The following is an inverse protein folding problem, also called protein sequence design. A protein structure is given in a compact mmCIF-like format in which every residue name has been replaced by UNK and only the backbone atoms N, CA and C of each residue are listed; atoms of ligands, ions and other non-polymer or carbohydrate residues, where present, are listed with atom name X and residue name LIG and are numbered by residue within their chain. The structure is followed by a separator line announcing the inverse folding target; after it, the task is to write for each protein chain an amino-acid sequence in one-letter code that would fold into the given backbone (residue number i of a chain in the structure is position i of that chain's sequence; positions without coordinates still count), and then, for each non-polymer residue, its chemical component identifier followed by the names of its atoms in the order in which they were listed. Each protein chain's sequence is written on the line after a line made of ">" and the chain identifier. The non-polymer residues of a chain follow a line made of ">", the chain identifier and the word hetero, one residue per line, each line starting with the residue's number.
data_IF_976870937503
#
_entry.id   IF_976870937503
#
_cell.length_a   1.000
_cell.length_b   1.000
_cell.length_c   1.000
_cell.angle_alpha   90.00
_cell.angle_beta   90.00
_cell.angle_gamma   90.00
#
_symmetry.space_group_name_H-M   'P 1'
#
loop_
_entity.id
_entity.type
_entity.pdbx_description
1 polymer ?
#
# COMPACT_ATOMS: atom_id res chain seq x y z
N UNK A 1 -2.15 -3.67 6.59
CA UNK A 1 -3.21 -2.76 6.09
C UNK A 1 -4.07 -2.03 7.21
N UNK A 2 -3.67 -1.78 8.32
CA UNK A 2 -4.70 -0.66 9.34
C UNK A 2 -3.47 0.72 9.28
N UNK A 3 -2.52 0.80 8.32
CA UNK A 3 -2.08 2.02 8.07
C UNK A 3 -3.27 2.63 6.81
N UNK A 4 -3.38 2.31 5.76
CA UNK A 4 -4.57 2.21 4.36
C UNK A 4 -5.69 3.45 5.57
N UNK A 5 -6.43 2.68 6.31
CA UNK A 5 -7.47 3.27 7.03
C UNK A 5 -7.41 4.49 8.01
N UNK A 6 -5.79 4.66 8.32
CA UNK A 6 -5.34 5.82 8.69
C UNK A 6 -4.99 7.34 7.29
N UNK A 7 -4.09 6.32 7.05
CA UNK A 7 -4.25 7.32 5.28
C UNK A 7 -5.38 7.50 4.36
N UNK A 8 -6.48 7.24 4.65
CA UNK A 8 -7.75 7.52 3.66
C UNK A 8 -8.65 8.66 4.86
N UNK A 9 -8.28 8.16 6.55
CA UNK A 9 -9.03 9.07 6.79
C UNK A 9 -7.94 10.55 7.23
N UNK A 10 -6.77 10.45 7.24
CA UNK A 10 -5.94 12.03 6.34
C UNK A 10 -6.34 12.67 5.41
N UNK A 11 -6.57 11.84 4.62
CA UNK A 11 -7.13 12.52 3.16
C UNK A 11 -8.45 13.05 3.49
N UNK A 12 -9.50 12.60 3.85
CA UNK A 12 -10.50 12.83 4.15
C UNK A 12 -10.52 14.17 5.04
N UNK A 13 -9.82 14.17 6.37
CA UNK A 13 -9.74 15.38 7.27
C UNK A 13 -9.43 16.46 6.29
N UNK A 14 -8.10 16.33 5.94
CA UNK A 14 -7.55 17.99 4.92
C UNK A 14 -8.48 18.04 4.20
N UNK A 15 -9.24 17.52 3.36
CA UNK A 15 -10.06 17.41 2.48
C UNK A 15 -11.41 18.25 3.29
N UNK A 16 -12.19 17.80 4.01
CA UNK A 16 -12.94 18.65 5.20
C UNK A 16 -12.39 19.94 5.39
N UNK A 17 -11.18 19.76 6.67
CA UNK A 17 -10.64 21.29 6.82
C UNK A 17 -10.35 22.20 5.63
N UNK A 18 -9.92 21.74 4.89
CA UNK A 18 -9.48 22.80 3.94
C UNK A 18 -10.71 23.45 3.09
N UNK A 19 -12.16 22.53 2.98
CA UNK A 19 -13.69 23.00 2.70
C UNK A 19 -13.81 23.89 3.64
N UNK A 20 -14.25 23.42 4.89
CA UNK A 20 -14.35 24.30 5.81
C UNK A 20 -13.57 25.85 6.14
N UNK A 21 -12.26 26.43 6.14
CA UNK A 21 -11.71 27.16 6.28
C UNK A 21 -12.04 28.33 4.81
N UNK A 22 -12.24 27.54 4.14
CA UNK A 22 -12.91 28.58 2.75
C UNK A 22 -14.43 28.83 2.84
N UNK A 23 -14.79 28.06 3.30
CA UNK A 23 -16.23 28.41 3.31
C UNK A 23 -16.42 29.52 4.49
N UNK A 24 -15.82 29.55 6.16
CA UNK A 24 -15.81 30.47 7.00
C UNK A 24 -15.47 31.92 6.38
N UNK A 25 -14.29 32.06 5.36
CA UNK A 25 -13.74 32.86 5.09
C UNK A 25 -14.52 33.43 4.02
N UNK A 26 -15.46 32.98 3.33
CA UNK A 26 -16.32 33.28 2.24
C UNK A 26 -16.03 33.24 0.84
N UNK A 27 -14.70 32.16 0.82
CA UNK A 27 -14.64 32.20 -0.36
C UNK A 27 -15.07 30.77 -1.15
N UNK A 28 -15.80 30.15 -0.20
CA UNK A 28 -16.65 29.07 -1.21
C UNK A 28 -18.07 29.26 -0.09
N UNK A 29 -19.28 29.11 -1.19
CA UNK A 29 -20.73 28.91 -1.27
C UNK A 29 -21.07 27.12 -0.56
N UNK A 30 -22.11 26.72 0.26
CA UNK A 30 -22.59 25.54 0.44
C UNK A 30 -23.34 24.95 -0.88
N UNK A 31 -23.10 24.80 -1.92
CA UNK A 31 -23.82 24.36 -3.12
C UNK A 31 -23.70 22.60 -3.23
N UNK A 32 -24.66 22.45 -3.52
CA UNK A 32 -24.70 20.74 -3.20
C UNK A 32 -24.08 20.10 -4.60
N UNK A 33 -23.75 20.76 -5.51
CA UNK A 33 -22.55 20.38 -6.67
C UNK A 33 -21.49 20.41 -6.38
N UNK A 34 -20.79 21.86 -5.66
CA UNK A 34 -19.84 21.44 -5.17
C UNK A 34 -19.12 20.66 -4.40
N UNK A 35 -20.32 20.48 -3.13
CA UNK A 35 -19.83 19.10 -2.28
C UNK A 35 -19.75 18.06 -2.71
N UNK A 36 -20.70 17.63 -3.68
CA UNK A 36 -20.82 16.62 -4.76
C UNK A 36 -19.26 16.07 -5.40
N UNK A 37 -18.88 17.19 -6.25
CA UNK A 37 -17.82 16.92 -6.56
C UNK A 37 -16.66 16.73 -6.07
N UNK A 38 -16.31 17.51 -4.81
CA UNK A 38 -15.50 17.12 -3.47
C UNK A 38 -15.77 15.65 -2.93
N UNK A 39 -16.53 15.27 -2.84
CA UNK A 39 -16.71 14.00 -2.22
C UNK A 39 -16.39 12.78 -3.28
N UNK A 40 -17.11 13.18 -4.85
CA UNK A 40 -16.38 12.16 -5.86
C UNK A 40 -14.67 12.23 -5.73
N UNK A 41 -14.12 13.55 -5.73
CA UNK A 41 -13.13 13.53 -5.85
C UNK A 41 -12.38 13.09 -4.69
N UNK A 42 -12.39 13.65 -3.76
CA UNK A 42 -11.78 12.27 -2.82
C UNK A 42 -12.35 11.05 -2.54
N UNK A 43 -13.40 10.34 -3.08
CA UNK A 43 -13.11 8.72 -3.17
C UNK A 43 -12.79 8.14 -4.05
N UNK A 44 -12.18 9.33 -5.54
CA UNK A 44 -11.66 9.11 -6.74
C UNK A 44 -10.11 8.54 -5.71
N UNK A 45 -9.24 9.57 -4.96
CA UNK A 45 -8.17 9.29 -4.57
C UNK A 45 -7.80 8.51 -3.71
N UNK A 46 -9.21 8.20 -2.77
CA UNK A 46 -9.09 6.86 -2.05
C UNK A 46 -9.35 5.83 -2.79
N UNK A 47 -9.89 5.84 -3.74
CA UNK A 47 -10.38 3.98 -4.53
C UNK A 47 -8.85 4.07 -5.46
N UNK A 48 -7.99 5.10 -5.99
CA UNK A 48 -7.04 4.75 -6.33
C UNK A 48 -6.06 4.73 -5.19
N UNK A 49 -5.79 5.18 -4.20
CA UNK A 49 -5.01 4.67 -2.71
C UNK A 49 -5.05 3.01 -2.94
N UNK A 50 -5.96 2.72 -2.76
CA UNK A 50 -6.81 1.20 -2.39
C UNK A 50 -6.31 0.36 -3.73
N UNK A 51 -6.49 0.76 -4.83
CA UNK A 51 -6.21 0.05 -6.24
C UNK A 51 -4.82 -0.25 -6.37
N UNK A 52 -4.25 0.91 -6.30
CA UNK A 52 -2.59 0.45 -6.34
C UNK A 52 -1.71 0.24 -5.03
N UNK A 53 -2.29 0.34 -4.26
CA UNK A 53 -1.27 -0.02 -2.95
C UNK A 53 -1.95 -0.64 -1.61
N UNK A 54 -2.97 -1.41 -2.08
CA UNK A 54 -3.66 -2.42 -1.49
C UNK A 54 -3.48 -3.48 -2.56
N UNK A 55 -4.35 -3.62 -4.13
CA UNK A 55 -4.20 -4.18 -4.85
C UNK A 55 -3.01 -4.66 -5.67
N UNK A 56 -2.77 -3.86 -6.65
CA UNK A 56 -1.30 -3.77 -7.56
C UNK A 56 -0.22 -4.59 -6.31
N UNK A 57 -0.27 -4.12 -5.64
CA UNK A 57 1.35 -4.44 -4.45
C UNK A 57 1.37 -6.06 -4.11
N UNK A 58 0.03 -6.19 -3.50
CA UNK A 58 -0.19 -7.73 -3.35
C UNK A 58 -0.27 -9.10 -4.50
N UNK A 59 -0.53 -7.99 -5.82
CA UNK A 59 -0.74 -9.60 -6.63
C UNK A 59 0.81 -9.34 -6.91
N UNK A 60 1.85 -8.03 -7.43
CA UNK A 60 3.01 -7.88 -7.35
C UNK A 60 4.19 -8.93 -6.65
N UNK A 61 3.43 -8.59 -4.76
CA UNK A 61 4.28 -10.05 -3.90
C UNK A 61 3.66 -11.38 -4.27
N UNK A 62 2.23 -11.92 -4.86
CA UNK A 62 2.53 -13.01 -5.14
C UNK A 62 2.77 -13.13 -6.54
N UNK A 63 3.60 -12.90 -7.48
CA UNK A 63 4.17 -12.61 -8.37
C UNK A 63 6.08 -12.91 -8.11
N UNK A 64 6.26 -12.25 -6.88
CA UNK A 64 7.75 -12.05 -6.57
C UNK A 64 7.60 -13.15 -5.82
N UNK A 65 6.66 -13.90 -5.15
CA UNK A 65 6.92 -15.23 -4.37
C UNK A 65 6.68 -16.14 -5.51
N UNK A 66 6.23 -16.72 -6.39
CA UNK A 66 5.89 -17.50 -7.13
C UNK A 66 7.94 -17.14 -8.48
N UNK A 67 8.61 -16.28 -8.43
CA UNK A 67 9.77 -16.24 -9.42
C UNK A 67 10.81 -15.99 -8.56
N UNK A 68 11.09 -15.57 -6.96
CA UNK A 68 12.21 -15.75 -6.56
C UNK A 68 11.98 -16.84 -5.25
N UNK A 69 10.63 -16.25 -4.00
CA UNK A 69 10.72 -17.09 -3.26
C UNK A 69 9.26 -16.90 -2.44
N UNK A 70 8.79 -17.92 -1.55
CA UNK A 70 7.97 -17.33 -0.83
C UNK A 70 8.12 -15.94 0.53
N UNK A 71 9.15 -16.13 0.97
CA UNK A 71 9.94 -14.93 1.38
C UNK A 71 9.56 -13.36 1.08
N UNK A 72 9.53 -13.48 -0.50
CA UNK A 72 9.04 -12.26 -0.72
C UNK A 72 7.37 -11.63 -0.89
N UNK A 73 6.48 -12.32 0.02
CA UNK A 73 5.20 -12.87 0.02
C UNK A 73 4.68 -12.41 1.49
N UNK A 74 5.29 -13.37 2.22
CA UNK A 74 5.28 -13.01 3.78
C UNK A 74 5.98 -13.12 4.74
N UNK A 75 6.26 -12.69 6.10
CA UNK A 75 6.56 -12.81 6.89
C UNK A 75 7.27 -14.09 7.43
N UNK A 76 8.21 -14.56 8.10
CA UNK A 76 8.64 -15.54 8.11
C UNK A 76 8.99 -15.67 9.52
N UNK A 77 8.85 -16.53 10.68
CA UNK A 77 9.02 -16.87 12.13
C UNK A 77 9.91 -18.28 12.33
N UNK A 78 11.16 -18.39 13.03
CA UNK A 78 11.53 -19.49 13.37
C UNK A 78 10.74 -20.25 14.27
N UNK A 79 10.22 -21.57 14.26
CA UNK A 79 9.81 -22.49 14.67
C UNK A 79 10.98 -23.63 15.46
N UNK A 80 10.57 -24.05 16.44
CA UNK A 80 11.70 -24.97 17.01
C UNK A 80 10.68 -26.32 17.58
N UNK A 81 11.09 -27.04 16.58
CA UNK A 81 10.23 -28.32 17.58
C UNK A 81 11.34 -29.44 17.16
N UNK A 82 11.07 -29.88 17.88
CA UNK A 82 11.94 -31.52 18.35
C UNK A 82 13.14 -31.34 17.94
N UNK A 83 13.86 -30.46 18.81
CA UNK A 83 15.31 -30.44 17.86
C UNK A 83 15.99 -30.09 16.58
N UNK A 84 14.88 -29.93 15.68
CA UNK A 84 14.59 -29.31 14.73
C UNK A 84 14.23 -27.77 14.16
N UNK A 85 15.43 -26.69 14.01
CA UNK A 85 14.32 -25.26 13.50
C UNK A 85 14.18 -25.38 11.97
N UNK A 86 12.55 -25.14 11.60
CA UNK A 86 12.10 -24.44 10.37
C UNK A 86 11.91 -23.13 10.77
N UNK A 87 11.71 -22.78 9.39
CA UNK A 87 11.51 -21.24 8.91
C UNK A 87 9.89 -21.57 8.07
N UNK A 88 8.82 -20.63 9.31
CA UNK A 88 7.09 -20.75 8.97
C UNK A 88 6.95 -19.78 8.62
N UNK A 89 6.27 -19.87 7.24
CA UNK A 89 5.97 -18.33 6.58
C UNK A 89 4.34 -18.69 6.69
N UNK A 90 4.36 -17.10 6.94
CA UNK A 90 2.72 -17.00 7.64
C UNK A 90 1.66 -16.48 6.38
N UNK A 91 2.17 -17.15 5.23
CA UNK A 91 0.83 -17.19 4.56
C UNK A 91 1.40 -18.12 3.11
N UNK A 92 -0.10 -17.74 2.07
CA UNK A 92 0.42 -18.84 0.92
C UNK A 92 0.41 -17.84 -0.58
N UNK A 93 0.93 -18.13 -1.72
CA UNK A 93 0.27 -17.31 -2.80
C UNK A 93 -0.81 -16.73 -3.29
N UNK A 94 -1.95 -17.89 -2.70
CA UNK A 94 -3.15 -17.95 -3.61
C UNK A 94 -3.70 -16.60 -2.45
N UNK A 95 -3.64 -16.36 -0.78
CA UNK A 95 -3.86 -15.73 -0.16
C UNK A 95 -3.50 -14.04 -0.45
N UNK A 96 -2.09 -13.48 -1.25
CA UNK A 96 -1.94 -12.68 -1.28
C UNK A 96 -2.40 -12.21 -2.89
N UNK A 97 -2.46 -13.27 -3.69
CA UNK A 97 -3.53 -13.25 -5.04
C UNK A 97 -4.72 -12.93 -4.90
N UNK A 98 -5.08 -13.00 -4.13
CA UNK A 98 -6.55 -13.22 -3.99
C UNK A 98 -6.90 -11.97 -3.09
N UNK A 99 -6.50 -11.32 -2.23
CA UNK A 99 -6.42 -10.49 -1.65
C UNK A 99 -5.94 -9.05 -2.34
N UNK A 100 -4.61 -8.99 -3.31
CA UNK A 100 -4.73 -8.08 -4.25
C UNK A 100 -5.47 -7.76 -5.20
N UNK A 101 -6.27 -9.09 -5.98
CA UNK A 101 -7.65 -8.92 -6.37
C UNK A 101 -8.59 -7.97 -6.43
N UNK A 102 -9.28 -8.64 -5.20
CA UNK A 102 -10.04 -7.95 -4.27
C UNK A 102 -9.87 -6.35 -4.19
N UNK A 103 -8.89 -6.46 -3.69
CA UNK A 103 -8.58 -4.86 -3.56
C UNK A 103 -8.16 -4.24 -4.61
N UNK A 104 -7.82 -4.29 -5.75
CA UNK A 104 -7.99 -4.43 -7.02
C UNK A 104 -8.99 -3.74 -7.41
N UNK A 105 -9.80 -4.92 -7.82
CA UNK A 105 -11.10 -4.97 -8.05
C UNK A 105 -12.16 -3.78 -7.81
N UNK A 106 -12.35 -3.66 -6.06
CA UNK A 106 -12.88 -2.71 -5.04
C UNK A 106 -12.59 -1.38 -5.49
N UNK A 107 -10.91 -1.24 -5.57
CA UNK A 107 -10.53 -0.01 -5.51
C UNK A 107 -10.67 0.78 -7.05
N UNK A 108 -10.47 0.16 -8.04
CA UNK A 108 -11.13 0.42 -9.29
C UNK A 108 -12.40 0.78 -9.81
N UNK A 109 -13.32 0.15 -8.67
CA UNK A 109 -14.49 0.25 -9.02
C UNK A 109 -15.08 1.45 -8.16
N UNK A 110 -14.42 1.68 -7.22
CA UNK A 110 -14.47 3.02 -6.45
C UNK A 110 -14.36 4.40 -6.66
N UNK A 111 -12.76 3.92 -7.91
CA UNK A 111 -11.98 4.92 -8.17
C UNK A 111 -12.72 5.66 -10.20
N UNK A 112 -13.19 4.53 -10.56
CA UNK A 112 -14.12 4.57 -11.77
C UNK A 112 -15.13 5.46 -11.63
N UNK A 113 -15.83 4.78 -10.91
CA UNK A 113 -17.43 5.03 -10.26
C UNK A 113 -17.24 6.62 -10.16
N UNK A 114 -16.47 6.99 -9.14
CA UNK A 114 -16.03 8.12 -8.45
C UNK A 114 -15.34 9.16 -9.43
N UNK A 115 -14.24 9.08 -10.18
CA UNK A 115 -13.83 10.08 -11.05
C UNK A 115 -14.97 9.93 -12.48
N UNK A 116 -15.55 9.10 -12.69
CA UNK A 116 -16.56 9.59 -13.35
C UNK A 116 -17.90 10.70 -13.14
N UNK A 117 -17.80 10.52 -11.78
CA UNK A 117 -18.64 11.75 -11.21
C UNK A 117 -18.11 12.89 -10.83
N UNK A 118 -16.43 12.88 -11.34
CA UNK A 118 -15.86 14.61 -11.28
C UNK A 118 -16.08 14.91 -12.76
N UNK A 119 -16.20 13.89 -13.52
CA UNK A 119 -16.10 14.51 -14.76
C UNK A 119 -17.75 15.42 -15.36
N UNK A 120 -18.69 14.57 -14.84
CA UNK A 120 -19.71 15.07 -14.79
C UNK A 120 -20.20 16.38 -14.09
N UNK A 121 -19.68 16.34 -13.27
CA UNK A 121 -19.92 17.53 -12.53
C UNK A 121 -18.95 19.18 -12.74
N UNK A 122 -17.90 18.75 -12.84
CA UNK A 122 -16.20 19.30 -13.56
C UNK A 122 -17.14 21.12 -13.96
N UNK A 123 -17.89 20.73 -15.35
CA UNK A 123 -18.34 21.89 -15.73
C UNK A 123 -19.82 22.66 -15.32
N UNK A 124 -20.44 22.36 -14.05
CA UNK A 124 -21.12 22.92 -13.19
C UNK A 124 -20.56 23.67 -11.90
N UNK A 125 -19.95 22.65 -11.58
CA UNK A 125 -18.88 23.46 -10.36
C UNK A 125 -17.65 23.98 -10.83
N UNK A 126 -17.60 24.33 -11.64
CA UNK A 126 -16.39 25.26 -12.34
C UNK A 126 -15.02 25.75 -11.28
N UNK A 127 -15.77 26.90 -10.30
CA UNK A 127 -15.16 27.83 -9.47
C UNK A 127 -14.50 26.73 -8.26
N UNK A 128 -15.28 25.88 -7.99
CA UNK A 128 -15.03 24.76 -7.00
C UNK A 128 -13.78 23.65 -7.86
N UNK A 129 -13.48 23.48 -9.04
CA UNK A 129 -13.06 22.82 -9.65
C UNK A 129 -12.11 23.46 -10.18
N UNK A 130 -11.54 24.36 -10.10
CA UNK A 130 -10.36 25.31 -10.06
C UNK A 130 -9.54 25.53 -9.00
N UNK A 131 -10.21 25.75 -8.15
CA UNK A 131 -10.10 26.04 -6.62
C UNK A 131 -9.03 24.78 -6.06
N UNK A 132 -9.95 23.40 -5.84
CA UNK A 132 -9.71 22.12 -5.54
C UNK A 132 -8.61 21.53 -6.34
N UNK A 133 -8.89 21.57 -7.79
CA UNK A 133 -7.53 20.85 -8.60
C UNK A 133 -5.96 20.93 -7.95
N UNK A 134 -6.01 21.88 -7.40
CA UNK A 134 -4.54 22.30 -7.08
C UNK A 134 -4.49 21.08 -5.80
N UNK A 135 -4.92 21.05 -4.96
CA UNK A 135 -5.47 20.59 -3.64
C UNK A 135 -5.20 19.09 -3.80
N UNK A 136 -6.16 18.49 -4.32
CA UNK A 136 -6.15 16.62 -4.99
C UNK A 136 -4.78 16.19 -5.59
N UNK A 137 -4.24 17.05 -6.70
CA UNK A 137 -2.87 16.93 -7.18
C UNK A 137 -1.89 16.95 -6.15
N UNK A 138 -1.84 18.18 -4.89
CA UNK A 138 -0.81 18.22 -3.97
C UNK A 138 -1.17 16.70 -2.66
N UNK A 139 -2.25 16.67 -2.49
CA UNK A 139 -2.69 15.64 -1.65
C UNK A 139 -2.45 13.99 -2.44
N UNK A 140 -2.21 14.08 -3.60
CA UNK A 140 -2.18 12.93 -4.33
C UNK A 140 -0.40 12.65 -3.98
N UNK A 141 0.46 14.17 -4.74
CA UNK A 141 1.63 14.20 -4.36
C UNK A 141 2.13 13.53 -2.92
N UNK A 142 1.53 14.12 -1.87
CA UNK A 142 2.36 14.11 -0.48
C UNK A 142 1.61 12.39 0.07
N UNK A 143 0.40 11.92 -0.57
CA UNK A 143 0.42 10.96 -0.14
C UNK A 143 0.81 9.74 -0.37
N UNK A 144 1.32 9.64 -1.75
CA UNK A 144 2.09 8.88 -2.58
C UNK A 144 3.54 8.93 -2.24
N UNK A 145 4.10 10.35 -1.99
CA UNK A 145 5.42 10.54 -1.51
C UNK A 145 5.15 9.97 -0.16
N UNK A 146 4.76 9.99 0.59
CA UNK A 146 5.06 8.98 2.10
C UNK A 146 4.98 7.64 2.01
N UNK A 147 4.00 6.65 0.82
CA UNK A 147 4.14 5.71 0.70
C UNK A 147 5.30 5.18 0.33
N UNK A 148 5.65 5.88 -0.76
CA UNK A 148 7.14 5.72 -1.58
C UNK A 148 8.13 5.35 -0.96
N UNK A 149 8.54 6.68 0.14
CA UNK A 149 9.67 7.14 1.18
C UNK A 149 9.58 6.19 1.85
N UNK A 150 8.83 5.61 2.82
CA UNK A 150 8.35 4.93 3.94
C UNK A 150 8.81 3.53 3.25
N UNK A 151 8.52 3.35 2.39
CA UNK A 151 8.31 1.47 2.02
C UNK A 151 9.69 1.48 0.75
N UNK A 152 10.45 2.31 0.65
CA UNK A 152 11.51 2.40 -0.11
C UNK A 152 12.86 2.21 1.34
N UNK A 153 12.19 3.35 2.38
CA UNK A 153 12.90 2.97 3.82
C UNK A 153 13.11 2.04 4.16
N UNK A 154 12.57 0.99 4.47
CA UNK A 154 12.23 -0.38 4.60
C UNK A 154 12.59 -1.49 4.12
N UNK A 155 11.94 -1.52 2.53
CA UNK A 155 12.60 -2.61 1.69
C UNK A 155 14.36 -2.59 1.17
N UNK A 156 15.08 -1.33 1.45
CA UNK A 156 16.40 -1.47 1.07
C UNK A 156 16.80 -2.55 2.51
N UNK A 157 16.84 -2.24 3.97
CA UNK A 157 17.44 -3.59 4.85
C UNK A 157 17.05 -4.37 5.04
N UNK A 158 15.11 -4.85 4.57
CA UNK A 158 14.99 -6.35 4.54
C UNK A 158 15.26 -7.41 2.99
N UNK A 159 15.75 -6.64 2.08
CA UNK A 159 16.12 -6.85 0.84
C UNK A 159 18.20 -6.98 1.36
N UNK A 160 18.70 -6.57 1.86
CA UNK A 160 20.15 -6.58 2.30
C UNK A 160 20.52 -7.73 3.47
N UNK A 161 19.20 -8.04 4.17
CA UNK A 161 19.06 -9.10 5.06
C UNK A 161 18.79 -10.50 4.46
N UNK A 162 18.14 -10.30 3.66
CA UNK A 162 17.79 -11.78 2.68
C UNK A 162 19.27 -11.82 1.81
N UNK A 163 19.45 -10.74 1.33
CA UNK A 163 21.07 -10.94 0.09
C UNK A 163 22.02 -12.05 1.20
N UNK A 164 21.94 -11.27 2.44
CA UNK A 164 23.35 -11.85 3.41
C UNK A 164 22.88 -12.94 3.94
N UNK A 165 21.33 -12.97 4.12
CA UNK A 165 21.34 -14.53 5.08
C UNK A 165 21.43 -15.91 4.12
N UNK A 166 20.90 -15.40 2.44
CA UNK A 166 21.50 -16.51 1.96
C UNK A 166 22.43 -16.89 1.78
N UNK A 167 23.67 -15.98 1.58
CA UNK A 167 25.27 -16.36 1.54
C UNK A 167 25.27 -17.13 3.05
N UNK A 168 24.84 -17.11 3.78
CA UNK A 168 25.18 -17.55 5.40
C UNK A 168 24.31 -19.31 5.47
N UNK A 169 23.63 -19.87 4.77
CA UNK A 169 23.05 -20.98 5.08
C UNK A 169 23.69 -22.15 4.19
N UNK A 170 24.83 -23.49 4.80
CA UNK A 170 24.69 -24.33 4.29
C UNK A 170 23.36 -25.32 4.62
N UNK A 171 23.12 -25.43 3.55
CA UNK A 171 21.59 -26.50 3.31
C UNK A 171 22.24 -28.14 4.04
N UNK A 172 21.91 -28.12 5.20
CA UNK A 172 22.18 -29.69 6.30
C UNK A 172 20.83 -30.51 5.84
N UNK A 173 21.11 -31.05 4.35
CA UNK A 173 19.99 -32.66 4.44
C UNK A 173 20.11 -33.49 5.27
N UNK A 174 19.30 -33.45 6.29
CA UNK A 174 19.37 -34.81 7.27
C UNK A 174 18.51 -36.24 6.50
N UNK A 175 18.92 -36.96 6.12
CA UNK A 175 18.33 -37.94 5.67
C UNK A 175 17.35 -38.91 6.11
N UNK A 176 16.74 -38.75 5.98
CA UNK A 176 15.24 -39.81 7.20
C UNK A 176 15.18 -41.06 7.13
N UNK A 177 16.22 -41.59 6.67
CA UNK A 177 16.07 -43.36 7.19
C UNK A 177 16.36 -43.75 7.67
N UNK A 178 16.03 -43.80 9.31
CA UNK A 178 15.75 -45.44 10.09
C UNK A 178 15.70 -44.90 11.69
N UNK A 179 14.50 -44.31 11.90
CA UNK A 179 13.50 -45.54 13.76
C UNK A 179 12.48 -46.36 13.15
N UNK A 180 12.79 -47.56 13.48
CA UNK A 180 11.45 -48.34 14.04
C UNK A 180 11.66 -48.32 15.65
N UNK A 181 10.00 -48.45 16.37
CA UNK A 181 10.23 -49.02 18.01
C UNK A 181 10.50 -47.79 18.93
N UNK A 182 9.68 -47.18 19.58
CA UNK A 182 8.83 -47.40 20.95
C UNK A 182 7.82 -46.91 21.42
N UNK A 183 6.75 -47.38 22.17
CA UNK A 183 5.58 -46.74 22.83
C UNK A 183 6.42 -45.93 23.82
N UNK A 184 6.42 -44.60 23.50
CA UNK A 184 6.68 -43.42 24.84
C UNK A 184 5.65 -42.97 24.89
N UNK A 185 5.58 -41.86 25.94
CA UNK A 185 4.47 -41.32 26.33
C UNK A 185 4.78 -40.21 25.92
N UNK A 186 3.33 -39.13 25.42
CA UNK A 186 3.91 -38.10 24.25
C UNK A 186 4.24 -37.06 25.22
N UNK A 187 5.07 -36.56 24.91
CA UNK A 187 5.52 -35.46 25.67
C UNK A 187 4.68 -34.15 25.81
N UNK A 188 4.73 -33.17 26.52
CA UNK A 188 4.10 -32.37 27.13
C UNK A 188 4.29 -31.42 25.68
N UNK A 189 3.03 -30.88 24.72
CA UNK A 189 3.65 -30.18 23.94
C UNK A 189 4.37 -29.13 23.96
N UNK A 190 5.95 -28.50 23.16
CA UNK A 190 6.44 -27.82 23.66
C UNK A 190 6.04 -26.36 23.77
N UNK A 191 6.25 -25.51 24.10
CA UNK A 191 6.31 -24.08 24.19
C UNK A 191 6.83 -23.50 22.90
N UNK A 192 6.44 -23.19 22.02
CA UNK A 192 6.55 -22.49 20.83
C UNK A 192 7.46 -21.64 20.90
N UNK A 193 8.52 -21.47 21.06
CA UNK A 193 9.14 -20.04 21.16
C UNK A 193 9.82 -19.21 20.09
N UNK A 194 8.52 -18.80 19.01
CA UNK A 194 9.10 -17.80 18.26
C UNK A 194 9.72 -16.55 18.31
N UNK A 195 11.19 -16.62 18.34
CA UNK A 195 12.29 -15.81 18.27
C UNK A 195 12.53 -14.91 17.65
N UNK A 196 12.11 -15.15 16.31
CA UNK A 196 12.42 -13.93 15.34
C UNK A 196 11.44 -14.12 14.36
N UNK A 197 10.87 -12.98 13.96
CA UNK A 197 9.89 -12.85 13.10
C UNK A 197 10.47 -12.00 11.96
N UNK A 198 10.83 -12.03 10.66
CA UNK A 198 10.86 -11.48 9.69
C UNK A 198 9.51 -10.53 8.65
N UNK A 199 9.88 -9.49 8.51
CA UNK A 199 9.21 -8.95 7.71
C UNK A 199 9.52 -9.33 6.30
N UNK A 200 8.77 -9.51 5.40
CA UNK A 200 8.78 -9.59 4.18
C UNK A 200 9.82 -8.08 3.46
N UNK A 201 10.49 -8.65 2.12
CA UNK A 201 11.26 -7.82 1.60
C UNK A 201 10.52 -7.58 0.33
N UNK A 202 9.74 -7.80 0.30
CA UNK A 202 8.43 -7.75 -1.19
C UNK A 202 7.44 -7.25 -0.98
N UNK A 203 6.89 -7.43 0.67
CA UNK A 203 5.96 -6.13 1.11
C UNK A 203 6.10 -4.73 0.70
N UNK A 204 7.38 -4.37 1.48
CA UNK A 204 7.82 -2.90 1.15
C UNK A 204 8.24 -2.68 -0.09
N UNK A 205 8.79 -3.50 -0.90
CA UNK A 205 9.38 -3.30 -2.44
C UNK A 205 8.17 -3.04 -3.27
N UNK A 206 7.28 -4.27 -3.23
CA UNK A 206 5.94 -4.01 -4.19
C UNK A 206 4.76 -2.38 -3.85
N UNK A 207 5.19 -2.40 -2.64
CA UNK A 207 4.02 -1.21 -2.24
C UNK A 207 5.47 0.24 -2.69
N UNK A 208 6.50 0.35 -2.71
CA UNK A 208 7.24 1.30 -3.43
C UNK A 208 6.65 1.23 -5.11
N UNK A 209 6.85 -0.04 -6.04
CA UNK A 209 6.89 0.02 -7.10
C UNK A 209 5.96 0.30 -7.68
N UNK A 210 4.85 0.32 -6.93
CA UNK A 210 3.41 0.47 -7.43
C UNK A 210 2.93 1.76 -7.45
N UNK A 211 3.60 2.50 -6.25
CA UNK A 211 3.55 4.00 -5.55
C UNK A 211 3.84 5.05 -6.49
N UNK A 212 5.42 4.10 -6.98
CA UNK A 212 6.15 5.26 -7.59
C UNK A 212 5.58 5.85 -8.84
N UNK A 213 4.89 5.23 -9.55
CA UNK A 213 4.57 5.72 -11.00
C UNK A 213 3.35 6.90 -10.99
N UNK A 214 2.63 6.58 -9.31
CA UNK A 214 1.61 7.53 -9.34
C UNK A 214 2.00 8.91 -8.75
N UNK A 215 3.28 8.83 -7.94
CA UNK A 215 4.15 9.75 -7.12
C UNK A 215 4.55 10.15 -8.53
N UNK A 216 5.66 10.09 -9.38
CA UNK A 216 6.11 10.91 -10.07
C UNK A 216 4.99 11.52 -11.32
N UNK A 217 3.92 11.09 -11.77
CA UNK A 217 2.86 11.47 -11.84
C UNK A 217 2.26 12.87 -11.56
N UNK A 218 1.96 12.71 -10.33
CA UNK A 218 1.66 13.73 -9.21
C UNK A 218 2.63 14.62 -9.64
N UNK A 219 4.04 14.83 -9.41
CA UNK A 219 4.82 15.51 -9.80
C UNK A 219 5.08 16.39 -10.57
N UNK A 220 4.68 15.77 -12.13
CA UNK A 220 4.52 16.06 -13.24
C UNK A 220 3.57 17.07 -13.01
N UNK A 221 2.23 16.59 -12.73
CA UNK A 221 1.31 17.48 -12.72
C UNK A 221 1.41 18.41 -11.45
N UNK A 222 1.73 18.50 -10.85
CA UNK A 222 1.81 19.67 -10.02
C UNK A 222 3.20 20.60 -10.71
N UNK A 223 3.79 20.18 -11.54
CA UNK A 223 4.47 21.22 -12.10
C UNK A 223 4.00 22.11 -13.05
N UNK A 224 3.18 21.19 -13.80
CA UNK A 224 2.24 21.85 -14.93
C UNK A 224 1.61 22.60 -14.33
N UNK A 225 0.60 22.68 -13.15
CA UNK A 225 -0.56 23.86 -12.69
C UNK A 225 0.38 24.99 -12.15
N UNK A 226 1.94 24.82 -11.89
CA UNK A 226 2.44 26.19 -11.30
C UNK A 226 3.37 26.43 -12.46
N UNK A 227 3.40 26.14 -13.90
CA UNK A 227 3.92 26.55 -15.02
C UNK A 227 3.25 27.02 -16.04
N UNK A 228 1.82 26.82 -15.90
CA UNK A 228 0.25 27.59 -16.14
C UNK A 228 -0.02 29.11 -15.58
N UNK A 229 0.30 28.91 -14.58
CA UNK A 229 -0.11 30.36 -14.05
C UNK A 229 0.69 31.65 -14.75
N UNK A 230 -0.14 32.60 -15.18
CA UNK A 230 0.45 33.52 -15.72
C UNK A 230 0.98 34.15 -14.49
N UNK A 231 2.33 34.61 -15.17
CA UNK A 231 3.24 35.75 -14.64
C UNK A 231 2.74 36.92 -14.12
N UNK A 232 2.36 37.03 -12.48
CA UNK A 232 1.96 38.46 -12.35
C UNK A 232 2.82 39.24 -12.44
N UNK A 233 2.59 39.95 -13.46
CA UNK A 233 3.48 41.46 -13.42
C UNK A 233 3.21 42.37 -12.25
N UNK A 234 4.65 42.60 -11.33
CA UNK A 234 4.31 43.20 -10.37
C UNK A 234 4.52 44.78 -10.73
#
# INVERSE_FOLDING_TARGET
>A
MWWLIVLSIFVVLVVILTYFIRYIRGEQALSVESLLWVYFRTFALIGLLICVVGGISNILQAGFAATIGPEFSWSSHREFNEGITSRVFDGSITSSLVTGITLFIVGLIIWMSHYWGTLKLAGVAEEVTEHFKGLFTLLALVVFSLVSLTSLTTSLPSLTEYFIDESSSTVVITDDSNYELADTEVPPKPEIYSDDYRESPGDSLSIFLTSLPVWVWSVRKSFMIIKSKPKVEK
#
